data_IF_983899231747
#
_entry.id   IF_983899231747
#
_cell.length_a   1.000
_cell.length_b   1.000
_cell.length_c   1.000
_cell.angle_alpha   90.00
_cell.angle_beta   90.00
_cell.angle_gamma   90.00
#
_symmetry.space_group_name_H-M   'P 1'
#
loop_
_entity.id
_entity.type
_entity.pdbx_description
1 polymer ?
#
# COMPACT_ATOMS: atom_id res chain seq x y z
N UNK A 1 -4.19 -9.16 -5.76
CA UNK A 1 -4.53 -9.90 -3.99
C UNK A 1 -2.42 -9.75 -3.98
N UNK A 2 -2.42 -9.95 -2.90
CA UNK A 2 -0.56 -10.42 -2.86
C UNK A 2 -0.68 -11.08 -1.64
N UNK A 3 -0.58 -12.39 -1.80
CA UNK A 3 -0.45 -13.53 -0.35
C UNK A 3 0.71 -14.42 -0.06
N UNK A 4 0.86 -15.14 0.80
CA UNK A 4 1.44 -16.24 0.95
C UNK A 4 1.28 -17.09 1.68
N UNK A 5 1.35 -18.09 1.60
CA UNK A 5 0.92 -19.52 2.38
C UNK A 5 -0.91 -19.08 3.20
N UNK A 6 -1.41 -18.55 1.69
CA UNK A 6 -2.93 -18.44 2.97
C UNK A 6 -2.91 -17.21 3.87
N UNK A 7 -1.70 -16.22 3.87
CA UNK A 7 -2.27 -14.93 4.48
C UNK A 7 -1.79 -13.78 3.04
N UNK A 8 -2.82 -13.08 3.39
CA UNK A 8 -3.18 -11.37 2.54
C UNK A 8 -2.14 -10.62 3.27
N UNK A 9 -1.11 -10.24 2.50
CA UNK A 9 0.38 -9.20 2.82
C UNK A 9 -0.16 -7.81 3.01
N UNK A 10 -0.16 -7.62 1.70
CA UNK A 10 -0.83 -6.23 2.06
C UNK A 10 -1.52 -5.64 2.09
N UNK A 11 -2.54 -6.37 2.83
CA UNK A 11 -4.12 -5.94 3.61
C UNK A 11 -3.49 -5.84 5.19
N UNK A 12 -2.83 -5.66 5.42
CA UNK A 12 -2.28 -5.73 6.93
C UNK A 12 -1.43 -7.14 7.35
N UNK A 13 -0.61 -7.22 8.12
CA UNK A 13 0.08 -8.98 8.36
C UNK A 13 0.93 -8.44 9.49
N UNK A 14 0.52 -9.05 10.50
CA UNK A 14 1.86 -9.50 11.79
C UNK A 14 2.09 -10.73 11.87
N UNK A 15 3.48 -10.69 12.06
CA UNK A 15 3.31 -11.96 12.14
C UNK A 15 5.13 -12.71 13.18
N UNK A 16 5.05 -13.38 13.86
CA UNK A 16 6.68 -13.40 14.33
C UNK A 16 7.28 -14.69 13.89
N UNK A 17 8.50 -14.32 13.18
CA UNK A 17 9.53 -15.39 12.39
C UNK A 17 10.46 -15.95 13.51
N UNK A 18 10.20 -17.25 14.16
CA UNK A 18 11.58 -17.55 14.82
C UNK A 18 12.91 -18.06 14.06
N UNK A 19 14.05 -17.04 14.12
CA UNK A 19 15.06 -17.51 13.43
C UNK A 19 15.94 -18.30 14.76
N UNK A 20 15.76 -18.93 15.98
CA UNK A 20 16.41 -19.19 16.47
C UNK A 20 15.99 -20.71 17.30
N UNK A 21 16.99 -21.47 18.06
CA UNK A 21 16.28 -22.49 18.65
C UNK A 21 15.68 -22.09 19.90
N UNK A 22 16.32 -20.75 20.76
CA UNK A 22 16.14 -20.51 22.41
C UNK A 22 14.91 -19.53 22.22
N UNK A 23 14.02 -19.50 23.14
CA UNK A 23 13.06 -17.84 23.65
C UNK A 23 14.06 -16.72 23.12
N UNK A 24 13.28 -15.37 22.47
CA UNK A 24 13.33 -14.78 22.22
C UNK A 24 14.40 -14.42 21.06
N UNK A 25 15.07 -15.64 20.48
CA UNK A 25 15.19 -15.69 18.96
C UNK A 25 14.30 -15.19 17.97
N UNK A 26 13.38 -14.50 17.71
CA UNK A 26 12.39 -14.00 16.54
C UNK A 26 12.46 -12.71 16.06
N UNK A 27 12.19 -12.38 15.08
CA UNK A 27 11.80 -11.09 14.22
C UNK A 27 10.21 -10.76 13.96
N UNK A 28 9.57 -9.75 14.58
CA UNK A 28 8.79 -9.15 14.36
C UNK A 28 8.49 -9.18 12.84
N UNK A 29 7.86 -9.32 11.82
CA UNK A 29 7.46 -8.46 10.99
C UNK A 29 6.24 -7.89 11.08
N UNK A 30 6.00 -6.66 10.54
CA UNK A 30 4.48 -6.18 10.23
C UNK A 30 4.83 -5.49 8.97
N UNK A 31 3.37 -5.64 8.59
CA UNK A 31 3.34 -5.29 7.03
C UNK A 31 2.23 -4.24 7.36
N UNK A 32 2.04 -3.27 7.39
CA UNK A 32 0.80 -2.23 7.02
C UNK A 32 -0.61 -2.26 6.14
N UNK A 33 -1.53 -1.88 6.34
CA UNK A 33 -2.17 -1.62 5.11
C UNK A 33 -1.90 -1.05 4.04
N UNK A 34 -1.50 -1.69 2.50
CA UNK A 34 -1.58 -0.48 1.80
C UNK A 34 -2.28 -0.55 0.73
N UNK A 35 -3.66 -0.33 1.49
CA UNK A 35 -4.61 0.43 0.95
C UNK A 35 -4.72 1.82 0.04
N UNK A 36 -5.70 2.17 -0.75
CA UNK A 36 -5.21 3.59 -1.37
C UNK A 36 -5.89 4.29 -0.28
N UNK A 37 -6.86 3.63 0.46
CA UNK A 37 -7.31 4.34 1.84
C UNK A 37 -6.66 4.64 3.21
N UNK A 38 -6.46 3.53 3.20
CA UNK A 38 -4.52 3.44 4.49
C UNK A 38 -3.84 4.18 4.09
N UNK A 39 -3.25 4.60 2.76
CA UNK A 39 -2.35 4.91 1.96
C UNK A 39 -2.86 6.92 1.72
N UNK A 40 -3.93 7.31 2.54
CA UNK A 40 -4.53 8.51 2.00
C UNK A 40 -4.96 8.75 0.61
N UNK A 41 -4.62 8.10 -0.16
CA UNK A 41 -4.81 8.69 -1.69
C UNK A 41 -5.96 7.81 -2.51
N UNK A 42 -7.13 7.15 -1.96
CA UNK A 42 -8.18 7.20 -2.45
C UNK A 42 -9.20 8.36 -2.90
N UNK A 43 -8.61 9.31 -2.45
CA UNK A 43 -9.22 10.84 -3.08
C UNK A 43 -7.92 11.61 -4.15
N UNK A 44 -6.88 11.04 -4.36
CA UNK A 44 -6.05 11.74 -5.49
C UNK A 44 -6.93 11.87 -6.82
N UNK A 45 -7.91 13.23 -7.19
CA UNK A 45 -8.34 13.55 -8.25
C UNK A 45 -7.05 14.47 -8.93
N UNK A 46 -6.84 13.98 -9.78
CA UNK A 46 -5.83 15.02 -10.90
C UNK A 46 -7.51 16.45 -11.53
N UNK A 47 -6.90 17.78 -10.39
CA UNK A 47 -7.51 18.58 -10.81
C UNK A 47 -6.88 19.07 -12.33
N UNK A 48 -7.57 19.23 -13.34
CA UNK A 48 -7.76 19.26 -14.78
C UNK A 48 -7.08 20.71 -14.50
N UNK A 49 -5.58 20.96 -14.84
CA UNK A 49 -5.14 22.07 -15.07
C UNK A 49 -5.63 22.82 -16.27
N UNK A 50 -6.16 24.25 -16.57
CA UNK A 50 -6.74 24.52 -17.59
C UNK A 50 -5.42 24.52 -18.40
N UNK A 51 -5.51 24.26 -19.56
CA UNK A 51 -3.89 24.32 -20.59
C UNK A 51 -4.34 25.90 -21.47
N UNK A 52 -3.37 26.43 -20.60
CA UNK A 52 -3.24 28.03 -21.00
C UNK A 52 -2.66 27.93 -21.75
N UNK A 53 -2.90 28.18 -23.09
CA UNK A 53 -2.58 28.78 -24.24
C UNK A 53 -2.69 28.54 -25.36
N UNK A 54 -3.64 27.45 -25.40
CA UNK A 54 -3.90 26.59 -26.37
C UNK A 54 -5.50 27.39 -27.00
N UNK A 55 -5.34 28.19 -28.48
CA UNK A 55 -6.29 28.90 -29.14
C UNK A 55 -6.97 27.72 -30.30
N UNK A 56 -8.36 27.14 -29.75
CA UNK A 56 -8.83 26.04 -30.96
C UNK A 56 -9.29 25.46 -30.88
N UNK A 57 -9.60 24.50 -29.49
CA UNK A 57 -9.80 23.01 -28.66
C UNK A 57 -11.37 23.15 -28.98
N UNK A 58 -11.76 22.86 -29.86
CA UNK A 58 -14.09 22.77 -29.83
C UNK A 58 -13.62 20.92 -29.04
N UNK A 59 -14.47 21.73 -27.61
CA UNK A 59 -14.88 20.07 -27.55
C UNK A 59 -16.33 19.58 -28.72
#
# INVERSE_FOLDING_TARGET
TTEFNTKKLLAGYTGTFHIGANQGQDITLSIEEMSAKALGVNNATATAADVTGVTGLSV
#
